data_IF_673887410486
#
_entry.id   IF_673887410486
#
_cell.length_a   1.000
_cell.length_b   1.000
_cell.length_c   1.000
_cell.angle_alpha   90.00
_cell.angle_beta   90.00
_cell.angle_gamma   90.00
#
_symmetry.space_group_name_H-M   'P 1'
#
loop_
_entity.id
_entity.type
_entity.pdbx_description
1 polymer ?
#
# COMPACT_ATOMS: atom_id res chain seq x y z
N UNK A 1 18.38 12.66 -16.52
CA UNK A 1 17.04 12.37 -16.57
C UNK A 1 17.10 13.21 -15.00
N UNK A 2 16.02 13.18 -14.66
CA UNK A 2 15.83 14.04 -13.23
C UNK A 2 15.62 13.08 -12.27
N UNK A 3 15.77 13.11 -10.87
CA UNK A 3 16.18 12.31 -9.83
C UNK A 3 14.50 11.47 -9.91
N UNK A 4 13.55 12.51 -9.54
CA UNK A 4 12.23 11.92 -10.00
C UNK A 4 11.98 10.97 -10.80
N UNK A 5 11.89 11.04 -12.10
CA UNK A 5 11.72 10.07 -13.09
C UNK A 5 12.98 8.88 -12.80
N UNK A 6 14.28 8.68 -12.31
CA UNK A 6 14.90 7.83 -12.20
C UNK A 6 14.18 6.72 -10.78
N UNK A 7 14.06 7.71 -10.25
CA UNK A 7 12.82 7.08 -9.28
C UNK A 7 11.77 6.00 -9.29
N UNK A 8 11.09 7.07 -9.87
CA UNK A 8 10.14 6.28 -10.47
C UNK A 8 10.07 5.04 -11.52
N UNK A 9 10.94 5.21 -12.22
CA UNK A 9 11.44 4.16 -13.02
C UNK A 9 11.70 2.47 -12.26
N UNK A 10 12.83 3.12 -11.55
CA UNK A 10 13.12 2.06 -9.96
C UNK A 10 12.08 1.42 -9.84
N UNK A 11 11.10 2.36 -8.97
CA UNK A 11 9.93 1.45 -8.57
C UNK A 11 8.79 0.97 -9.46
N UNK A 12 8.97 1.46 -10.54
CA UNK A 12 7.88 0.46 -11.64
C UNK A 12 8.39 -0.84 -12.15
N UNK A 13 9.61 -0.67 -11.85
CA UNK A 13 10.92 -2.04 -12.27
C UNK A 13 10.78 -3.32 -10.76
N UNK A 14 11.01 -2.26 -9.79
CA UNK A 14 10.76 -2.90 -8.35
C UNK A 14 9.32 -3.87 -8.48
N UNK A 15 7.68 -3.26 -8.70
CA UNK A 15 7.01 -3.20 -8.45
C UNK A 15 6.51 -4.63 -9.62
N UNK A 16 7.80 -4.85 -10.85
CA UNK A 16 7.51 -5.57 -11.78
C UNK A 16 8.15 -7.00 -11.28
N UNK A 17 9.19 -6.68 -10.75
CA UNK A 17 9.91 -8.00 -9.90
C UNK A 17 8.92 -8.58 -8.47
N UNK A 18 8.73 -7.54 -7.48
CA UNK A 18 7.78 -8.40 -6.66
C UNK A 18 6.37 -9.00 -6.88
N UNK A 19 5.76 -9.01 -8.12
CA UNK A 19 4.44 -9.37 -8.57
C UNK A 19 4.18 -10.79 -8.94
N UNK A 20 3.79 -11.16 -8.63
CA UNK A 20 2.90 -12.64 -8.23
C UNK A 20 1.96 -12.77 -9.59
N UNK A 21 2.39 -13.02 -10.62
CA UNK A 21 1.83 -13.18 -11.94
C UNK A 21 1.02 -11.98 -12.72
N UNK A 22 0.64 -11.95 -13.89
CA UNK A 22 0.11 -10.73 -14.44
C UNK A 22 -1.28 -11.40 -15.05
N UNK A 23 -2.34 -10.42 -13.70
CA UNK A 23 -3.54 -11.01 -14.58
C UNK A 23 -4.20 -9.29 -15.49
N UNK A 24 -3.65 -9.11 -15.77
CA UNK A 24 -4.21 -7.67 -16.28
C UNK A 24 -5.55 -8.19 -17.31
N UNK A 25 -6.85 -7.24 -17.23
CA UNK A 25 -7.44 -7.56 -17.95
C UNK A 25 -7.53 -6.30 -19.20
N UNK A 26 -7.78 -6.92 -20.48
CA UNK A 26 -6.89 -5.70 -21.71
C UNK A 26 -8.83 -5.15 -21.92
N UNK A 27 -9.69 -6.00 -21.44
CA UNK A 27 -10.76 -5.63 -22.20
C UNK A 27 -11.49 -4.04 -21.03
N UNK A 28 -11.76 -3.04 -22.06
CA UNK A 28 -12.17 -1.92 -21.19
C UNK A 28 -13.51 -2.53 -20.15
N UNK A 29 -13.32 -2.30 -18.66
CA UNK A 29 -13.60 -2.67 -17.45
C UNK A 29 -14.85 -1.35 -17.45
N UNK A 30 -16.08 -1.51 -17.37
CA UNK A 30 -17.65 -0.99 -16.97
C UNK A 30 -18.25 -1.08 -15.65
N UNK A 31 -17.91 -0.40 -14.71
CA UNK A 31 -18.74 -0.87 -13.15
C UNK A 31 -20.39 -0.88 -12.96
N UNK A 32 -21.23 -0.78 -14.11
CA UNK A 32 -22.07 -0.98 -14.95
C UNK A 32 -22.33 -2.33 -15.20
N UNK A 33 -21.23 -3.14 -15.51
CA UNK A 33 -21.61 -4.80 -16.02
C UNK A 33 -21.70 -5.10 -14.50
N UNK A 34 -21.74 -4.79 -13.58
CA UNK A 34 -21.70 -5.13 -12.25
C UNK A 34 -22.75 -4.46 -11.36
N UNK A 35 -24.26 -5.40 -11.22
CA UNK A 35 -25.29 -4.70 -10.50
C UNK A 35 -25.16 -3.86 -9.68
N UNK A 36 -24.19 -4.25 -8.69
CA UNK A 36 -24.07 -3.52 -7.20
C UNK A 36 -22.74 -2.48 -7.52
N UNK A 37 -22.27 -2.40 -8.55
CA UNK A 37 -20.75 -1.68 -8.66
C UNK A 37 -19.45 -2.93 -8.91
N UNK A 38 -18.99 -2.48 -9.09
CA UNK A 38 -17.06 -3.09 -9.37
C UNK A 38 -16.66 -3.55 -8.05
N UNK A 39 -16.57 -4.38 -7.44
CA UNK A 39 -16.28 -4.77 -6.32
C UNK A 39 -14.96 -5.64 -6.17
N UNK A 40 -13.53 -4.75 -5.98
CA UNK A 40 -12.18 -4.99 -5.81
C UNK A 40 -11.69 -5.27 -4.52
N UNK A 41 -11.82 -7.10 -4.14
CA UNK A 41 -11.53 -7.12 -2.77
C UNK A 41 -10.89 -8.81 -2.92
N UNK A 42 -10.48 -9.35 -2.44
CA UNK A 42 -9.94 -10.81 -2.23
C UNK A 42 -11.15 -11.60 -2.30
N UNK A 43 -11.98 -11.27 -1.90
CA UNK A 43 -12.98 -12.17 -1.23
C UNK A 43 -14.48 -11.67 -2.33
N UNK A 44 -14.48 -10.38 -3.18
CA UNK A 44 -15.07 -10.26 -3.86
C UNK A 44 -15.77 -11.44 -4.99
N UNK A 45 -16.56 -11.06 -5.20
CA UNK A 45 -17.46 -11.87 -6.84
C UNK A 45 -17.30 -11.27 -7.93
N UNK A 46 -16.53 -10.70 -8.17
CA UNK A 46 -16.18 -9.55 -9.36
C UNK A 46 -15.91 -10.43 -10.46
N UNK A 47 -15.11 -11.48 -10.34
CA UNK A 47 -14.57 -12.67 -11.19
C UNK A 47 -12.97 -11.81 -11.63
N UNK A 48 -12.59 -10.69 -11.29
CA UNK A 48 -11.41 -10.22 -11.50
C UNK A 48 -10.36 -10.81 -10.85
N UNK A 49 -9.21 -11.42 -10.83
CA UNK A 49 -8.37 -11.96 -10.18
C UNK A 49 -7.35 -10.90 -9.36
N UNK A 50 -6.88 -11.03 -8.47
CA UNK A 50 -5.70 -9.96 -8.16
C UNK A 50 -4.30 -10.91 -8.30
N UNK A 51 -3.11 -10.18 -9.04
CA UNK A 51 -2.01 -10.48 -8.78
C UNK A 51 -1.72 -9.87 -7.67
N UNK A 52 -0.26 -10.45 -6.77
CA UNK A 52 -0.36 -10.18 -5.23
C UNK A 52 1.31 -9.38 -5.48
N UNK A 53 1.36 -8.38 -4.61
CA UNK A 53 2.56 -8.04 -4.11
C UNK A 53 3.45 -8.74 -3.10
N UNK A 54 4.34 -8.86 -3.06
CA UNK A 54 4.96 -9.60 -1.53
C UNK A 54 5.96 -8.72 -1.36
N UNK A 55 5.87 -8.70 0.03
CA UNK A 55 6.68 -8.19 0.73
C UNK A 55 7.74 -9.37 2.17
N UNK A 56 8.34 -9.30 2.42
CA UNK A 56 8.68 -10.39 3.61
C UNK A 56 9.39 -9.19 4.86
N UNK A 57 9.77 -7.89 4.73
CA UNK A 57 9.88 -7.10 5.67
C UNK A 57 9.84 -5.84 5.04
N UNK A 58 9.92 -4.95 5.97
CA UNK A 58 10.06 -3.62 6.36
C UNK A 58 10.99 -2.42 5.03
N UNK A 59 11.79 -2.72 4.60
CA UNK A 59 12.72 -2.44 3.82
C UNK A 59 11.89 -2.24 2.54
N UNK A 60 11.98 -3.71 1.87
CA UNK A 60 10.78 -4.01 0.94
C UNK A 60 9.98 -3.47 0.88
N UNK A 61 9.07 -3.25 1.79
CA UNK A 61 7.59 -2.09 1.78
C UNK A 61 7.89 -0.79 1.65
N UNK A 62 9.57 -0.05 2.20
CA UNK A 62 9.75 1.04 1.99
C UNK A 62 9.87 1.60 0.13
N UNK A 63 10.80 0.00 -0.01
CA UNK A 63 10.93 0.69 -1.80
C UNK A 63 10.33 0.88 -2.46
N UNK A 64 8.95 0.03 -2.14
CA UNK A 64 7.51 0.44 -2.87
C UNK A 64 6.83 1.97 -2.67
N UNK A 65 6.81 2.02 -1.11
CA UNK A 65 6.25 3.41 -0.93
C UNK A 65 6.59 4.71 -1.73
N UNK A 66 7.53 5.18 -0.56
CA UNK A 66 8.12 6.37 -0.57
C UNK A 66 10.06 6.39 -0.31
N UNK A 67 10.73 5.59 -1.33
CA UNK A 67 12.02 6.29 -1.19
C UNK A 67 12.72 7.19 -0.40
N UNK A 68 13.43 7.03 0.20
CA UNK A 68 14.46 7.94 0.90
C UNK A 68 14.50 9.50 0.41
N UNK A 69 15.13 9.54 -0.65
CA UNK A 69 15.36 10.23 -1.48
C UNK A 69 13.93 11.13 -2.23
N UNK A 70 13.32 10.43 -1.85
CA UNK A 70 11.93 11.46 -2.32
C UNK A 70 11.29 12.21 -0.94
N UNK A 71 11.43 11.60 -0.09
CA UNK A 71 11.05 11.43 1.67
C UNK A 71 11.84 13.15 1.96
N UNK A 72 12.89 12.73 1.72
CA UNK A 72 14.14 14.14 1.95
C UNK A 72 13.61 14.83 1.14
N UNK A 73 13.57 14.84 -0.18
CA UNK A 73 13.37 16.07 -0.94
C UNK A 73 12.01 17.00 -0.30
N UNK A 74 10.88 15.88 0.62
CA UNK A 74 9.99 16.35 0.74
C UNK A 74 9.81 17.03 2.56
N UNK A 75 10.66 17.81 2.75
CA UNK A 75 10.64 18.47 4.15
C UNK A 75 11.28 17.52 4.83
N UNK A 76 12.67 17.17 4.67
CA UNK A 76 13.93 16.55 5.01
C UNK A 76 13.79 15.44 5.39
N UNK A 77 12.76 14.67 4.86
CA UNK A 77 11.90 13.16 5.24
C UNK A 77 11.11 12.92 6.80
N UNK A 78 11.37 13.91 7.70
CA UNK A 78 11.12 13.80 8.99
C UNK A 78 9.51 14.45 8.94
N UNK A 79 8.32 13.59 9.78
CA UNK A 79 7.36 13.56 9.69
C UNK A 79 6.69 14.19 10.80
N UNK A 80 8.25 14.44 11.74
CA UNK A 80 7.99 15.36 13.19
C UNK A 80 7.14 14.41 14.02
N UNK A 81 6.82 13.52 14.44
CA UNK A 81 6.66 12.15 14.91
C UNK A 81 7.07 12.46 16.73
N UNK A 82 8.28 12.94 16.68
CA UNK A 82 9.18 13.22 18.22
C UNK A 82 9.16 11.73 18.98
N UNK A 83 10.21 10.69 17.78
CA UNK A 83 10.22 9.40 17.91
C UNK A 83 11.65 9.18 18.85
N UNK A 84 10.80 8.62 20.09
CA UNK A 84 12.31 8.00 21.15
C UNK A 84 13.21 7.63 21.26
N UNK A 85 12.65 6.43 19.92
CA UNK A 85 14.02 5.55 19.93
C UNK A 85 13.17 4.55 20.38
N UNK A 86 13.58 3.08 19.67
CA UNK A 86 13.08 2.15 20.64
C UNK A 86 14.42 1.05 20.75
N UNK A 87 14.48 0.79 22.23
CA UNK A 87 14.95 0.24 23.34
C UNK A 87 14.76 -1.38 23.31
N UNK A 88 15.40 -1.97 22.66
CA UNK A 88 15.16 -3.46 22.84
C UNK A 88 14.88 -4.02 24.43
N UNK A 89 13.78 -4.34 24.95
CA UNK A 89 13.83 -4.98 26.16
C UNK A 89 13.79 -6.58 26.26
N UNK A 90 14.58 -6.97 27.00
CA UNK A 90 15.09 -8.47 27.23
C UNK A 90 13.51 -9.05 27.07
N UNK A 91 13.18 -9.81 26.03
CA UNK A 91 12.27 -10.94 25.66
C UNK A 91 11.16 -11.18 24.31
N UNK A 92 10.73 -12.18 23.78
CA UNK A 92 9.76 -11.92 22.55
C UNK A 92 9.00 -10.98 23.07
N UNK A 93 8.25 -10.00 22.56
CA UNK A 93 7.26 -9.04 22.40
C UNK A 93 5.55 -9.83 21.54
N UNK A 94 5.03 -9.55 21.96
CA UNK A 94 3.65 -9.43 21.13
C UNK A 94 3.31 -8.47 21.20
N UNK A 95 2.47 -7.96 20.29
CA UNK A 95 1.49 -6.67 20.15
C UNK A 95 0.63 -6.45 21.17
N UNK A 96 0.08 -7.53 22.17
CA UNK A 96 -0.62 -7.59 23.21
C UNK A 96 0.27 -7.00 24.37
N UNK A 97 1.49 -7.52 24.42
CA UNK A 97 2.38 -6.96 25.55
C UNK A 97 2.62 -5.33 25.89
N UNK A 98 2.37 -4.82 24.25
CA UNK A 98 3.07 -3.68 24.35
C UNK A 98 1.70 -2.61 25.10
N UNK A 99 2.41 -1.06 25.83
CA UNK A 99 1.58 -0.46 26.86
C UNK A 99 0.90 0.40 25.34
N UNK A 100 -0.26 1.33 25.45
CA UNK A 100 -0.80 2.29 24.73
C UNK A 100 0.11 2.94 23.94
N UNK A 101 1.31 3.69 24.68
CA UNK A 101 2.25 4.65 24.42
C UNK A 101 3.64 3.98 23.75
N UNK A 102 3.22 2.26 24.19
CA UNK A 102 4.54 2.06 23.41
C UNK A 102 3.85 1.65 21.47
N UNK A 103 2.59 1.04 21.47
CA UNK A 103 1.71 1.33 20.35
C UNK A 103 1.44 2.32 19.62
N UNK A 104 1.21 3.11 20.04
CA UNK A 104 1.54 4.77 19.48
C UNK A 104 3.13 4.81 18.82
N UNK A 105 3.58 5.11 20.01
CA UNK A 105 5.02 5.35 19.02
C UNK A 105 5.84 4.23 17.70
N UNK A 106 5.53 2.72 18.07
CA UNK A 106 5.56 2.49 17.35
C UNK A 106 4.84 2.19 15.70
N UNK A 107 3.52 2.99 15.55
CA UNK A 107 2.91 2.83 14.59
C UNK A 107 2.99 4.15 14.31
N UNK A 108 3.35 5.37 14.59
CA UNK A 108 4.62 6.71 14.38
C UNK A 108 5.85 6.50 13.81
N UNK A 109 6.81 5.19 14.05
CA UNK A 109 7.84 4.83 13.65
C UNK A 109 7.28 4.01 12.11
N UNK A 110 6.64 3.10 12.05
CA UNK A 110 6.27 2.54 10.84
C UNK A 110 5.60 3.79 9.98
N UNK A 111 5.21 4.39 9.92
CA UNK A 111 4.85 5.88 9.55
C UNK A 111 5.56 6.26 8.64
N UNK A 112 6.65 7.05 9.76
CA UNK A 112 7.78 7.60 9.51
C UNK A 112 9.11 7.02 8.90
N UNK A 113 9.27 5.35 8.87
CA UNK A 113 10.09 4.49 8.19
C UNK A 113 9.35 4.23 6.41
N UNK A 114 8.09 4.08 6.66
CA UNK A 114 7.38 3.95 4.74
C UNK A 114 7.37 5.32 4.59
N UNK A 115 7.15 6.14 4.53
CA UNK A 115 6.63 7.95 4.47
C UNK A 115 7.63 8.87 4.54
N UNK A 116 8.28 8.81 5.55
CA UNK A 116 9.08 9.56 5.82
C UNK A 116 10.96 9.03 5.45
N UNK A 117 11.68 9.42 5.92
CA UNK A 117 13.31 9.30 5.69
C UNK A 117 13.34 8.16 7.22
N UNK A 118 13.76 6.96 6.37
CA UNK A 118 13.93 5.62 7.22
C UNK A 118 14.86 5.66 7.69
N UNK A 119 15.60 6.69 8.13
CA UNK A 119 17.09 6.51 8.82
C UNK A 119 16.34 7.16 10.10
N UNK A 120 15.18 8.13 10.07
CA UNK A 120 14.98 8.56 11.31
C UNK A 120 14.28 7.33 12.40
N UNK A 121 13.91 6.47 11.57
CA UNK A 121 13.03 5.24 12.83
C UNK A 121 13.98 4.07 12.45
N UNK A 122 14.94 3.96 12.43
CA UNK A 122 16.10 3.08 11.89
C UNK A 122 16.13 2.02 13.26
N UNK A 123 16.19 2.76 14.40
CA UNK A 123 15.60 1.95 15.67
C UNK A 123 14.75 1.16 15.85
N UNK A 124 13.77 1.20 15.01
CA UNK A 124 12.54 0.69 15.45
C UNK A 124 12.62 -0.86 13.91
N UNK A 125 13.24 -0.94 13.39
CA UNK A 125 13.36 -1.44 11.75
C UNK A 125 13.05 -2.98 12.68
N UNK A 126 13.60 -3.92 13.38
CA UNK A 126 13.48 -4.93 14.40
C UNK A 126 12.01 -4.94 15.06
N UNK A 127 11.55 -4.28 15.81
CA UNK A 127 10.36 -4.32 16.25
C UNK A 127 9.00 -4.16 14.95
N UNK A 128 9.06 -3.77 14.23
CA UNK A 128 8.44 -3.41 13.28
C UNK A 128 8.57 -4.61 12.01
N UNK A 129 9.72 -4.93 11.93
CA UNK A 129 9.71 -6.74 11.23
C UNK A 129 9.14 -7.38 11.67
N UNK A 130 9.27 -7.29 13.30
CA UNK A 130 9.13 -8.64 13.91
C UNK A 130 7.38 -8.39 14.13
N UNK A 131 6.91 -6.94 14.37
CA UNK A 131 5.25 -6.98 14.47
C UNK A 131 4.61 -7.15 13.56
N UNK A 132 5.20 -6.61 12.51
CA UNK A 132 4.18 -6.83 10.94
C UNK A 132 4.79 -7.88 9.84
N UNK A 133 5.64 -8.10 9.89
CA UNK A 133 6.19 -9.37 8.91
C UNK A 133 6.96 -10.70 9.41
N UNK A 134 6.05 -10.94 10.50
CA UNK A 134 5.68 -12.37 10.78
C UNK A 134 5.60 -13.99 9.40
N UNK A 135 4.37 -13.11 8.65
CA UNK A 135 4.21 -13.83 7.68
C UNK A 135 4.41 -12.70 6.32
N UNK A 136 4.96 -13.21 5.14
CA UNK A 136 4.78 -12.11 4.36
C UNK A 136 3.49 -11.17 3.96
N UNK A 137 3.70 -10.02 4.24
CA UNK A 137 2.75 -8.86 4.05
C UNK A 137 2.22 -9.35 2.14
N UNK A 138 0.77 -9.49 2.00
CA UNK A 138 0.51 -9.37 0.70
C UNK A 138 -0.64 -8.35 0.20
N UNK A 139 -0.06 -7.79 -0.82
CA UNK A 139 -0.95 -6.65 -1.05
C UNK A 139 -1.72 -7.06 -2.46
N UNK A 140 -3.07 -7.02 -2.61
CA UNK A 140 -3.72 -7.53 -3.80
C UNK A 140 -3.87 -6.02 -4.90
N UNK A 141 -3.24 -6.63 -6.10
CA UNK A 141 -3.00 -5.58 -6.95
C UNK A 141 -4.05 -5.81 -8.70
N UNK A 142 -4.99 -5.28 -8.67
CA UNK A 142 -5.86 -5.78 -9.72
C UNK A 142 -5.55 -4.86 -10.54
N UNK A 143 -5.44 -5.39 -11.86
CA UNK A 143 -4.87 -4.60 -13.03
C UNK A 143 -5.67 -4.53 -14.27
N UNK A 144 -5.61 -3.62 -14.67
CA UNK A 144 -6.52 -3.05 -16.13
C UNK A 144 -6.57 -2.61 -17.45
N UNK A 145 -6.33 -2.60 -18.21
CA UNK A 145 -6.62 -1.90 -19.43
C UNK A 145 -6.60 -0.30 -18.51
N UNK A 146 -8.18 -0.64 -18.67
CA UNK A 146 -9.36 0.65 -18.89
C UNK A 146 -10.33 0.41 -17.59
N UNK A 147 -10.69 1.63 -16.67
CA UNK A 147 -11.93 1.47 -16.00
C UNK A 147 -12.54 2.48 -15.94
N UNK A 148 -13.56 2.00 -16.27
CA UNK A 148 -14.69 3.35 -16.37
C UNK A 148 -15.73 3.04 -15.58
N UNK A 149 -16.34 4.12 -14.40
CA UNK A 149 -16.94 4.27 -13.35
C UNK A 149 -18.42 4.84 -13.85
N UNK A 150 -19.00 4.11 -13.89
CA UNK A 150 -20.37 4.57 -14.05
C UNK A 150 -21.52 5.33 -13.00
N UNK A 151 -22.19 6.15 -13.52
CA UNK A 151 -23.15 6.48 -11.96
C UNK A 151 -24.00 5.61 -11.58
N UNK A 152 -24.14 5.85 -10.71
CA UNK A 152 -24.95 4.17 -9.76
C UNK A 152 -24.24 2.87 -9.78
N UNK A 153 -23.17 2.86 -10.33
CA UNK A 153 -22.41 1.88 -10.12
C UNK A 153 -20.95 1.85 -9.66
N UNK A 154 -21.03 2.18 -8.24
CA UNK A 154 -19.63 2.97 -7.93
C UNK A 154 -18.49 1.56 -7.96
N UNK A 155 -16.91 1.89 -7.81
CA UNK A 155 -15.82 1.33 -8.08
C UNK A 155 -15.84 1.08 -6.34
N UNK A 156 -15.92 0.09 -6.20
CA UNK A 156 -15.11 -0.03 -4.69
C UNK A 156 -14.30 -0.95 -4.58
N UNK A 157 -13.03 -0.04 -4.04
CA UNK A 157 -11.52 -1.13 -3.71
C UNK A 157 -11.59 -1.36 -2.25
N UNK A 158 -11.12 -2.70 -1.90
CA UNK A 158 -11.03 -3.47 -0.29
C UNK A 158 -12.14 -3.35 0.21
N UNK A 159 -12.30 -3.95 1.31
CA UNK A 159 -13.27 -4.49 2.61
C UNK A 159 -13.08 -4.18 3.45
N UNK A 160 -14.09 -4.07 4.65
CA UNK A 160 -13.92 -3.73 5.84
C UNK A 160 -12.62 -5.16 6.89
N UNK A 161 -11.43 -4.48 7.14
CA UNK A 161 -10.02 -5.52 7.46
C UNK A 161 -9.37 -5.71 6.33
N UNK A 162 -9.51 -5.07 5.26
CA UNK A 162 -8.53 -5.39 4.11
C UNK A 162 -7.77 -4.41 4.36
N UNK A 163 -5.94 -4.36 4.55
CA UNK A 163 -5.08 -3.99 4.92
C UNK A 163 -4.64 -2.80 3.96
N UNK A 164 -4.65 -2.65 2.64
CA UNK A 164 -4.19 -2.02 1.30
C UNK A 164 -4.94 -3.04 0.04
N UNK A 165 -5.17 -1.79 -0.52
CA UNK A 165 -5.62 -3.00 -1.95
C UNK A 165 -5.17 -2.02 -3.10
N UNK A 166 -4.72 -2.49 -4.40
CA UNK A 166 -4.34 -1.53 -5.60
C UNK A 166 -4.33 -1.99 -6.71
N UNK A 167 -5.54 -0.82 -7.95
CA UNK A 167 -5.63 -0.51 -8.69
C UNK A 167 -4.62 -0.28 -10.03
N UNK A 168 -3.98 -0.91 -10.73
CA UNK A 168 -3.10 -0.13 -11.51
C UNK A 168 -3.45 -0.70 -12.79
N UNK A 169 -4.08 0.61 -13.26
CA UNK A 169 -4.66 1.26 -15.11
C UNK A 169 -4.24 1.83 -15.77
N UNK A 170 -4.15 1.82 -16.94
CA UNK A 170 -3.74 2.79 -17.92
C UNK A 170 -4.83 4.26 -18.05
N UNK A 171 -5.66 3.63 -17.53
CA UNK A 171 -7.09 4.90 -17.85
C UNK A 171 -7.93 4.40 -16.72
N UNK A 172 -8.34 6.02 -15.72
CA UNK A 172 -9.59 5.33 -15.34
C UNK A 172 -10.24 6.87 -15.19
N UNK A 173 -11.50 6.20 -15.88
CA UNK A 173 -12.92 7.36 -16.02
C UNK A 173 -13.80 7.56 -15.61
N UNK A 174 -13.93 8.20 -14.51
CA UNK A 174 -14.95 8.65 -13.72
C UNK A 174 -15.89 9.38 -14.40
N UNK A 175 -17.45 9.09 -14.66
CA UNK A 175 -18.25 9.99 -14.70
C UNK A 175 -18.97 10.95 -13.89
N UNK A 176 -19.38 11.85 -14.65
CA UNK A 176 -20.17 12.92 -13.71
C UNK A 176 -21.18 12.20 -12.83
N UNK A 177 -20.98 12.43 -11.46
CA UNK A 177 -21.94 11.42 -10.51
C UNK A 177 -21.58 10.08 -9.96
N UNK A 178 -20.75 9.92 -10.80
CA UNK A 178 -19.97 8.23 -10.61
C UNK A 178 -19.21 8.23 -9.14
N UNK A 179 -19.43 7.37 -8.36
CA UNK A 179 -18.67 7.44 -7.16
C UNK A 179 -17.16 6.34 -7.52
N UNK A 180 -16.37 6.41 -6.08
CA UNK A 180 -15.34 5.25 -5.84
C UNK A 180 -15.40 5.49 -4.01
N UNK A 181 -15.25 4.61 -3.97
CA UNK A 181 -16.10 4.23 -2.15
C UNK A 181 -14.37 3.70 -2.14
N UNK A 182 -13.32 3.90 -0.89
CA UNK A 182 -12.41 2.82 -0.84
C UNK A 182 -12.07 2.60 0.80
N UNK A 183 -12.10 1.43 1.29
CA UNK A 183 -12.26 0.83 2.56
C UNK A 183 -10.37 0.76 2.59
N UNK A 184 -9.72 1.31 3.91
CA UNK A 184 -8.65 1.42 4.53
C UNK A 184 -8.30 1.92 3.45
N UNK A 185 -6.55 1.72 3.18
CA UNK A 185 -5.46 2.17 2.03
C UNK A 185 -5.80 1.50 1.47
N UNK A 186 -6.35 2.51 0.46
CA UNK A 186 -6.45 2.43 -1.84
C UNK A 186 -5.24 3.15 -2.54
N UNK A 187 -4.65 2.58 -2.88
CA UNK A 187 -3.59 3.10 -4.35
C UNK A 187 -4.09 3.18 -5.66
N UNK A 188 -4.10 3.90 -6.39
CA UNK A 188 -4.76 4.04 -8.05
C UNK A 188 -2.98 4.86 -8.50
N UNK A 189 -3.29 3.60 -9.46
CA UNK A 189 -1.52 4.14 -10.38
C UNK A 189 -1.49 3.45 -11.64
#
# INVERSE_FOLDING_TARGET
MDIISQVIEEQREYFKCHRDGDYRVESPILTSDYPEGLHLNPKGKSGIQPSYLLFRNIDELKQMCVPDQLAVMNNGGDLNWGLKGWKEKSGEYTEQQLSPLERADICHAFQQYIYGDSRLAESYRDILNRLYFQEPMMIPVYSAGKVVVKKGHPLILGDEGTSCTVLDCNELIVEEGAEIIAHGECQVT
#
